data_IF_263581987561
#
_entry.id   IF_263581987561
#
_cell.length_a   1.000
_cell.length_b   1.000
_cell.length_c   1.000
_cell.angle_alpha   90.00
_cell.angle_beta   90.00
_cell.angle_gamma   90.00
#
_symmetry.space_group_name_H-M   'P 1'
#
loop_
_entity.id
_entity.type
_entity.pdbx_description
1 polymer ?
#
# COMPACT_ATOMS: atom_id res chain seq x y z
N UNK A 1 -137.92 -30.54 -41.56
CA UNK A 1 -138.85 -31.57 -40.68
C UNK A 1 -139.68 -32.12 -39.62
N UNK A 2 -140.53 -31.38 -39.49
CA UNK A 2 -142.09 -31.79 -39.01
C UNK A 2 -141.80 -32.98 -38.12
N UNK A 3 -142.40 -32.91 -36.88
CA UNK A 3 -144.05 -32.65 -36.81
C UNK A 3 -143.96 -32.44 -34.66
N UNK A 4 -144.50 -31.82 -34.18
CA UNK A 4 -145.54 -31.71 -34.02
C UNK A 4 -146.56 -33.05 -32.99
N UNK A 5 -146.32 -33.18 -31.86
CA UNK A 5 -148.03 -33.65 -30.77
C UNK A 5 -148.06 -32.98 -29.90
N UNK A 6 -149.02 -32.29 -29.84
CA UNK A 6 -149.63 -31.72 -28.93
C UNK A 6 -150.63 -32.76 -27.80
N UNK A 7 -150.48 -33.13 -26.61
CA UNK A 7 -150.55 -34.00 -25.56
C UNK A 7 -151.46 -33.17 -24.32
N UNK A 8 -152.62 -32.90 -24.19
CA UNK A 8 -153.33 -32.45 -23.21
C UNK A 8 -152.96 -33.43 -22.05
N UNK A 9 -152.85 -33.22 -21.11
CA UNK A 9 -152.76 -33.72 -19.78
C UNK A 9 -153.24 -33.00 -18.67
N UNK A 10 -154.75 -33.97 -18.43
CA UNK A 10 -155.10 -33.60 -16.83
C UNK A 10 -154.30 -32.98 -16.45
N UNK A 11 -155.10 -31.61 -15.60
CA UNK A 11 -154.79 -30.62 -14.48
C UNK A 11 -155.18 -31.80 -13.20
N UNK A 12 -153.96 -32.23 -12.20
CA UNK A 12 -154.77 -32.98 -11.01
C UNK A 12 -154.13 -32.21 -9.73
N UNK A 13 -155.24 -31.35 -9.04
CA UNK A 13 -154.41 -30.58 -8.03
C UNK A 13 -153.60 -31.02 -7.00
N UNK A 14 -152.33 -31.58 -7.01
CA UNK A 14 -151.91 -32.09 -5.55
C UNK A 14 -150.77 -30.98 -5.09
N UNK A 15 -151.71 -30.58 -4.16
CA UNK A 15 -151.15 -29.62 -2.39
C UNK A 15 -149.97 -30.36 -2.58
N UNK A 16 -149.04 -29.62 -2.20
CA UNK A 16 -147.58 -30.00 -1.73
C UNK A 16 -147.98 -29.41 -0.38
N UNK A 17 -147.67 -29.88 0.56
CA UNK A 17 -147.15 -29.19 2.30
C UNK A 17 -146.09 -28.13 1.94
N UNK A 18 -146.84 -27.28 3.20
CA UNK A 18 -145.55 -26.46 2.87
C UNK A 18 -144.16 -26.87 3.93
N UNK A 19 -144.48 -28.25 4.64
CA UNK A 19 -143.59 -28.58 5.29
C UNK A 19 -142.47 -29.19 4.41
N UNK A 20 -142.52 -29.96 3.09
CA UNK A 20 -141.96 -30.28 2.01
C UNK A 20 -141.08 -29.38 1.22
N UNK A 21 -141.88 -28.03 0.83
CA UNK A 21 -141.29 -26.89 0.21
C UNK A 21 -139.88 -26.42 1.31
N UNK A 22 -140.10 -26.36 2.65
CA UNK A 22 -139.49 -26.14 3.35
C UNK A 22 -138.26 -26.31 3.66
N UNK A 23 -138.18 -27.82 3.48
CA UNK A 23 -137.71 -28.91 3.84
C UNK A 23 -136.22 -29.08 2.38
N UNK A 24 -136.92 -28.75 1.55
CA UNK A 24 -136.05 -28.75 0.09
C UNK A 24 -135.23 -27.41 -0.23
N UNK A 25 -135.98 -26.30 0.31
CA UNK A 25 -135.24 -25.30 0.40
C UNK A 25 -134.30 -25.12 1.21
N UNK A 26 -134.54 -25.50 2.47
CA UNK A 26 -133.41 -25.67 3.68
C UNK A 26 -132.37 -26.64 3.26
N UNK A 27 -132.80 -27.31 2.24
CA UNK A 27 -131.03 -28.46 1.65
C UNK A 27 -130.29 -27.11 0.46
N UNK A 28 -131.01 -26.53 -0.18
CA UNK A 28 -130.76 -25.94 -1.00
C UNK A 28 -129.49 -24.82 -0.32
N UNK A 29 -130.35 -23.53 0.39
CA UNK A 29 -129.81 -22.84 1.28
C UNK A 29 -128.55 -23.38 2.30
N UNK A 30 -128.55 -24.67 2.76
CA UNK A 30 -127.28 -25.16 3.29
C UNK A 30 -126.06 -26.04 2.41
N UNK A 31 -126.80 -25.92 0.79
CA UNK A 31 -125.86 -26.36 -0.40
C UNK A 31 -125.24 -25.04 -0.66
N UNK A 32 -125.90 -23.92 -0.75
CA UNK A 32 -125.20 -22.71 -1.18
C UNK A 32 -124.43 -22.04 0.04
N UNK A 33 -124.73 -22.31 1.29
CA UNK A 33 -123.91 -21.84 1.97
C UNK A 33 -122.23 -23.30 2.01
N UNK A 34 -122.87 -24.03 1.89
CA UNK A 34 -121.61 -24.98 1.92
C UNK A 34 -120.57 -24.84 0.61
N UNK A 35 -121.22 -23.94 -0.33
CA UNK A 35 -120.73 -23.34 -1.90
C UNK A 35 -119.87 -22.31 -1.34
N UNK A 36 -120.52 -21.27 -0.84
CA UNK A 36 -119.79 -20.35 -0.58
C UNK A 36 -118.51 -20.46 0.19
N UNK A 37 -119.30 -21.34 2.17
CA UNK A 37 -117.55 -21.62 2.65
C UNK A 37 -116.74 -22.35 1.90
N UNK A 38 -116.86 -23.15 0.89
CA UNK A 38 -115.78 -23.91 0.34
C UNK A 38 -115.06 -22.71 -1.26
N UNK A 39 -115.99 -21.76 -0.92
CA UNK A 39 -115.39 -20.72 -1.82
C UNK A 39 -114.68 -20.36 -1.37
N UNK A 40 -114.58 -19.75 -0.30
CA UNK A 40 -113.86 -18.94 0.91
C UNK A 40 -112.89 -19.82 1.32
N UNK A 41 -113.04 -21.01 1.63
CA UNK A 41 -111.92 -21.55 2.23
C UNK A 41 -110.81 -21.53 0.55
N UNK A 42 -111.15 -22.08 -0.64
CA UNK A 42 -110.27 -22.34 -1.51
C UNK A 42 -110.05 -20.73 -1.66
N UNK A 43 -110.52 -19.47 -1.80
CA UNK A 43 -109.43 -18.47 -1.93
C UNK A 43 -108.72 -18.24 -1.00
N UNK A 44 -108.93 -18.80 0.35
CA UNK A 44 -107.48 -18.47 1.29
C UNK A 44 -106.74 -19.42 1.14
N UNK A 45 -106.84 -20.81 1.02
CA UNK A 45 -105.93 -21.75 0.83
C UNK A 45 -105.10 -20.89 -0.55
N UNK A 46 -105.68 -20.38 -1.60
CA UNK A 46 -104.86 -20.11 -2.47
C UNK A 46 -103.68 -18.54 -2.41
N UNK A 47 -104.24 -17.69 -1.61
CA UNK A 47 -103.80 -16.89 -0.91
C UNK A 47 -102.60 -17.15 -0.33
N UNK A 48 -102.62 -18.05 0.93
CA UNK A 48 -102.01 -18.81 1.47
C UNK A 48 -100.36 -19.95 0.87
N UNK A 49 -101.18 -20.21 -0.29
CA UNK A 49 -100.36 -20.63 -1.62
C UNK A 49 -99.27 -19.69 -1.93
N UNK A 50 -99.65 -18.44 -2.41
CA UNK A 50 -99.08 -17.86 -2.85
C UNK A 50 -98.28 -16.48 -2.13
N UNK A 51 -99.06 -16.92 -0.75
CA UNK A 51 -97.74 -16.14 0.25
C UNK A 51 -96.66 -16.78 0.79
N UNK A 52 -96.89 -18.19 0.66
CA UNK A 52 -95.72 -19.38 0.81
C UNK A 52 -95.14 -19.23 -0.22
N UNK A 53 -95.81 -19.46 -1.64
CA UNK A 53 -94.52 -19.33 -2.67
C UNK A 53 -93.65 -18.38 -2.88
N UNK A 54 -94.06 -16.83 -2.63
CA UNK A 54 -93.70 -15.08 -2.34
C UNK A 54 -92.44 -16.04 -1.70
N UNK A 55 -92.71 -16.69 0.20
CA UNK A 55 -91.21 -16.59 0.90
C UNK A 55 -90.79 -17.54 0.57
N UNK A 56 -91.00 -18.68 -0.45
CA UNK A 56 -90.38 -19.95 -1.02
C UNK A 56 -89.27 -19.12 -1.93
N UNK A 57 -89.63 -18.17 -3.14
CA UNK A 57 -89.24 -17.26 -3.60
C UNK A 57 -88.12 -16.46 -3.30
N UNK A 58 -88.21 -15.64 -2.00
CA UNK A 58 -87.64 -14.57 -1.27
C UNK A 58 -86.23 -15.36 -0.67
N UNK A 59 -86.53 -16.90 -0.23
CA UNK A 59 -85.58 -17.42 0.60
C UNK A 59 -84.50 -17.93 -0.26
N UNK A 60 -85.23 -18.42 -1.65
CA UNK A 60 -84.34 -18.53 -2.60
C UNK A 60 -83.34 -17.88 -3.48
N UNK A 61 -83.94 -16.08 -2.76
CA UNK A 61 -83.05 -15.36 -3.89
C UNK A 61 -81.90 -14.81 -2.69
N UNK A 62 -82.46 -15.39 -1.30
CA UNK A 62 -81.29 -14.68 -0.69
C UNK A 62 -79.91 -15.99 -0.35
N UNK A 63 -80.71 -16.85 -0.76
CA UNK A 63 -79.49 -18.33 -0.65
C UNK A 63 -78.70 -18.14 -2.05
N UNK A 64 -79.50 -18.01 -3.39
CA UNK A 64 -78.53 -17.42 -3.86
C UNK A 64 -77.03 -16.02 -3.89
N UNK A 65 -77.72 -15.27 -3.21
CA UNK A 65 -76.90 -14.13 -3.13
C UNK A 65 -76.33 -14.40 -1.36
N UNK A 66 -76.25 -14.79 -0.62
CA UNK A 66 -75.28 -15.13 0.26
C UNK A 66 -74.61 -16.49 -0.11
N UNK A 67 -74.80 -17.19 -1.26
CA UNK A 67 -73.95 -18.50 -1.78
C UNK A 67 -72.83 -17.55 -2.50
N UNK A 68 -73.18 -16.40 -3.32
CA UNK A 68 -72.24 -15.55 -4.38
C UNK A 68 -71.53 -14.87 -3.04
N UNK A 69 -72.00 -14.42 -2.17
CA UNK A 69 -70.76 -13.65 -0.98
C UNK A 69 -69.82 -14.31 -0.60
N UNK A 70 -70.55 -15.55 -0.14
CA UNK A 70 -69.83 -16.73 0.41
C UNK A 70 -68.61 -16.84 -0.30
N UNK A 71 -68.63 -17.26 -1.65
CA UNK A 71 -68.01 -17.60 -2.59
C UNK A 71 -66.87 -16.42 -2.40
N UNK A 72 -67.43 -15.46 -2.84
CA UNK A 72 -66.53 -14.18 -3.28
C UNK A 72 -65.40 -13.88 -1.72
N UNK A 73 -65.91 -13.98 -0.78
CA UNK A 73 -65.08 -14.33 0.63
C UNK A 73 -64.11 -15.03 0.72
N UNK A 74 -64.78 -16.53 -0.15
CA UNK A 74 -63.54 -17.25 0.11
C UNK A 74 -62.52 -17.41 -1.01
N UNK A 75 -62.59 -16.37 -2.19
CA UNK A 75 -61.78 -16.29 -3.40
C UNK A 75 -60.95 -15.03 -2.63
N UNK A 76 -61.57 -14.02 -1.75
CA UNK A 76 -60.99 -13.17 -1.06
C UNK A 76 -59.75 -13.52 0.32
N UNK A 77 -60.43 -14.28 1.26
CA UNK A 77 -59.09 -15.18 2.02
C UNK A 77 -58.18 -15.94 0.91
N UNK A 78 -58.74 -16.71 0.15
CA UNK A 78 -57.58 -17.73 -0.34
C UNK A 78 -56.20 -16.41 -1.25
N UNK A 79 -56.78 -15.78 -1.79
CA UNK A 79 -55.85 -14.28 -1.62
C UNK A 79 -55.11 -13.73 -0.94
N UNK A 80 -55.87 -13.32 0.32
CA UNK A 80 -54.50 -12.84 1.66
C UNK A 80 -54.11 -14.01 1.61
N UNK A 81 -54.69 -14.92 2.01
CA UNK A 81 -53.61 -16.54 2.33
C UNK A 81 -52.29 -16.44 1.52
N UNK A 82 -52.68 -16.43 0.06
CA UNK A 82 -51.64 -16.42 -0.66
C UNK A 82 -50.51 -15.25 -0.63
N UNK A 83 -50.97 -14.06 -0.39
CA UNK A 83 -50.19 -12.63 0.13
C UNK A 83 -49.16 -12.97 1.46
N UNK A 84 -49.86 -13.41 2.16
CA UNK A 84 -49.15 -13.64 3.90
C UNK A 84 -48.22 -14.64 3.31
N UNK A 85 -48.23 -15.03 2.74
CA UNK A 85 -47.15 -16.78 2.57
C UNK A 85 -46.18 -15.88 1.66
N UNK A 86 -46.44 -15.28 0.67
CA UNK A 86 -45.32 -14.49 -0.15
C UNK A 86 -45.06 -13.22 0.38
N UNK A 87 -45.49 -12.41 1.79
CA UNK A 87 -45.12 -11.29 2.25
C UNK A 87 -43.91 -11.72 3.75
N UNK A 88 -44.58 -13.60 4.15
CA UNK A 88 -43.54 -14.14 4.77
C UNK A 88 -42.24 -14.70 4.27
N UNK A 89 -42.48 -14.97 3.15
CA UNK A 89 -40.97 -15.26 2.18
C UNK A 89 -40.09 -14.20 2.10
N UNK A 90 -40.58 -13.13 1.61
CA UNK A 90 -40.13 -11.99 1.50
C UNK A 90 -39.05 -11.22 2.93
N UNK A 91 -39.73 -11.58 3.62
CA UNK A 91 -39.27 -11.10 4.90
C UNK A 91 -38.22 -12.00 5.24
N UNK A 92 -38.56 -13.14 5.08
CA UNK A 92 -37.80 -14.02 5.95
C UNK A 92 -36.13 -13.97 4.82
N UNK A 93 -36.31 -13.98 3.63
CA UNK A 93 -35.32 -12.93 2.75
C UNK A 93 -34.69 -11.95 2.56
N UNK A 94 -35.01 -11.22 3.10
CA UNK A 94 -34.53 -10.07 4.09
C UNK A 94 -33.82 -9.79 4.95
N UNK A 95 -34.51 -11.02 5.88
CA UNK A 95 -33.66 -11.24 6.94
C UNK A 95 -32.20 -11.40 6.99
N UNK A 96 -32.81 -12.72 6.05
CA UNK A 96 -31.27 -13.37 5.16
C UNK A 96 -30.03 -12.61 5.17
N UNK A 97 -30.81 -11.68 4.03
CA UNK A 97 -30.17 -10.87 3.03
C UNK A 97 -29.22 -9.59 3.70
N UNK A 98 -30.02 -8.66 5.22
CA UNK A 98 -29.39 -8.17 6.15
C UNK A 98 -28.75 -8.70 7.00
N UNK A 99 -28.43 -10.00 7.61
CA UNK A 99 -27.65 -10.69 8.48
C UNK A 99 -26.34 -10.89 7.68
N UNK A 100 -26.05 -11.27 6.33
CA UNK A 100 -25.04 -11.47 5.07
C UNK A 100 -24.37 -10.52 5.20
N UNK A 101 -25.34 -9.66 4.81
CA UNK A 101 -24.22 -7.42 4.67
C UNK A 101 -23.77 -7.30 6.22
N UNK A 102 -24.93 -7.27 7.11
CA UNK A 102 -23.95 -7.01 8.52
C UNK A 102 -22.38 -8.01 8.80
N UNK A 103 -22.65 -9.36 8.60
CA UNK A 103 -21.78 -10.21 8.78
C UNK A 103 -20.16 -9.81 7.92
N UNK A 104 -20.82 -9.51 6.83
CA UNK A 104 -19.49 -9.30 5.66
C UNK A 104 -19.09 -8.18 5.85
N UNK A 105 -19.32 -7.00 6.14
CA UNK A 105 -19.31 -5.35 6.22
C UNK A 105 -18.28 -5.60 7.67
N UNK A 106 -18.94 -6.15 8.70
CA UNK A 106 -18.51 -6.61 10.00
C UNK A 106 -16.75 -7.10 9.88
N UNK A 107 -16.70 -7.70 9.41
CA UNK A 107 -15.34 -9.02 9.14
C UNK A 107 -14.58 -7.65 8.37
N UNK A 108 -14.84 -7.28 7.00
CA UNK A 108 -14.36 -6.55 6.55
C UNK A 108 -13.60 -5.03 7.11
N UNK A 109 -14.63 -4.45 7.91
CA UNK A 109 -14.19 -3.36 8.84
C UNK A 109 -13.16 -3.66 10.11
N UNK A 110 -13.06 -5.11 10.50
CA UNK A 110 -12.59 -5.34 11.67
C UNK A 110 -10.86 -5.71 10.60
N UNK A 111 -10.90 -6.70 9.35
CA UNK A 111 -9.66 -6.93 8.76
C UNK A 111 -9.32 -5.13 8.52
N UNK A 112 -9.51 -4.26 7.72
CA UNK A 112 -9.29 -2.73 7.46
C UNK A 112 -8.40 -2.20 8.90
N UNK A 113 -8.96 -2.40 9.81
CA UNK A 113 -8.65 -1.79 11.03
C UNK A 113 -7.30 -2.37 11.49
N UNK A 114 -7.10 -3.62 11.66
CA UNK A 114 -5.87 -4.70 11.52
C UNK A 114 -4.88 -4.18 10.67
N UNK A 115 -5.31 -3.97 9.45
CA UNK A 115 -4.43 -3.47 8.42
C UNK A 115 -3.57 -2.05 8.80
N UNK A 116 -4.35 -0.99 9.14
CA UNK A 116 -3.88 0.51 9.39
C UNK A 116 -3.22 0.32 10.39
N UNK A 117 -3.49 -0.76 11.38
CA UNK A 117 -2.92 -0.61 12.77
C UNK A 117 -1.63 -1.47 12.67
N UNK A 118 -1.40 -2.52 11.19
CA UNK A 118 -0.08 -2.68 11.51
C UNK A 118 0.60 -2.02 10.19
N UNK A 119 -0.18 -0.92 9.38
CA UNK A 119 0.96 -0.07 8.65
C UNK A 119 0.97 1.02 9.66
N UNK A 120 0.40 1.89 10.40
CA UNK A 120 0.92 2.84 11.36
C UNK A 120 1.80 2.40 11.64
N UNK A 121 1.99 1.04 12.36
CA UNK A 121 3.41 0.55 13.11
C UNK A 121 4.68 0.26 12.19
N UNK A 122 4.19 -0.51 11.55
CA UNK A 122 5.23 0.08 10.21
C UNK A 122 5.68 1.21 9.86
N UNK A 123 4.91 2.12 9.80
CA UNK A 123 5.16 4.12 9.33
C UNK A 123 6.51 4.55 9.95
N UNK A 124 5.54 4.00 11.64
CA UNK A 124 6.45 4.47 12.53
C UNK A 124 8.03 3.85 12.89
N UNK A 125 8.26 2.35 12.43
CA UNK A 125 9.52 1.81 12.54
C UNK A 125 10.14 2.36 11.69
N UNK A 126 9.56 2.48 10.47
CA UNK A 126 10.35 3.28 8.94
C UNK A 126 11.18 4.69 9.28
N UNK A 127 9.51 5.54 10.25
CA UNK A 127 10.48 7.00 10.51
C UNK A 127 11.46 6.87 11.13
N UNK A 128 11.35 6.01 12.42
CA UNK A 128 12.58 5.88 13.63
C UNK A 128 13.94 5.71 12.35
N UNK A 129 13.53 4.66 11.61
CA UNK A 129 15.11 4.20 10.63
C UNK A 129 15.62 5.08 9.90
N UNK A 130 14.72 6.19 9.25
CA UNK A 130 14.93 7.60 8.56
C UNK A 130 15.75 8.74 9.25
N UNK A 131 15.00 8.54 10.71
CA UNK A 131 15.67 9.38 11.68
C UNK A 131 17.19 9.03 11.81
N UNK A 132 17.27 7.98 12.20
CA UNK A 132 18.56 7.30 12.67
C UNK A 132 19.63 7.35 11.57
N UNK A 133 18.73 7.16 10.48
CA UNK A 133 20.23 7.35 8.97
C UNK A 133 20.59 8.63 8.48
N UNK A 134 19.56 9.40 8.59
CA UNK A 134 19.38 10.86 8.40
C UNK A 134 20.76 11.84 9.71
N UNK A 135 20.49 11.41 11.01
CA UNK A 135 21.66 11.74 11.40
C UNK A 135 23.20 11.40 11.36
N UNK A 136 23.13 10.08 10.84
CA UNK A 136 24.45 9.14 10.59
C UNK A 136 24.66 10.00 9.27
N UNK A 137 23.88 10.37 8.12
CA UNK A 137 24.39 10.88 6.98
C UNK A 137 24.77 12.18 7.49
N UNK A 138 24.37 13.23 7.93
CA UNK A 138 24.62 14.55 8.75
C UNK A 138 26.05 14.49 9.60
N UNK A 139 26.51 13.27 10.03
CA UNK A 139 27.40 13.18 10.96
C UNK A 139 28.67 12.56 9.55
N UNK A 140 28.36 11.95 8.91
CA UNK A 140 29.73 11.57 8.03
C UNK A 140 29.67 12.66 7.17
N UNK A 141 28.88 13.86 6.35
CA UNK A 141 28.82 14.72 5.90
C UNK A 141 30.01 15.77 6.51
N UNK A 142 29.49 16.05 7.95
CA UNK A 142 30.65 17.08 8.56
C UNK A 142 32.09 16.57 8.92
N UNK A 143 31.62 15.69 9.01
CA UNK A 143 33.13 14.60 9.02
C UNK A 143 34.18 14.99 7.73
N UNK A 144 33.25 14.24 6.84
CA UNK A 144 34.28 14.47 5.69
C UNK A 144 34.64 16.41 5.28
N UNK A 145 33.33 16.88 5.41
CA UNK A 145 34.14 18.62 5.42
C UNK A 145 34.92 19.02 6.08
N UNK A 146 35.37 18.80 7.18
CA UNK A 146 36.19 18.56 8.49
C UNK A 146 37.75 17.80 7.62
N UNK A 147 37.52 16.80 7.22
CA UNK A 147 38.70 16.54 6.19
C UNK A 147 38.93 16.77 5.21
N UNK A 148 38.07 17.83 4.43
CA UNK A 148 38.30 18.43 2.91
C UNK A 148 39.29 19.64 3.60
N UNK A 149 38.57 20.39 4.48
CA UNK A 149 39.45 21.54 5.08
C UNK A 149 40.73 21.23 5.94
N UNK A 150 40.85 20.10 6.74
CA UNK A 150 42.19 19.69 6.73
C UNK A 150 43.22 19.57 5.44
N UNK A 151 42.87 18.78 4.60
CA UNK A 151 43.70 18.56 3.36
C UNK A 151 44.06 19.73 2.78
N UNK A 152 42.88 20.79 2.47
CA UNK A 152 42.94 22.22 2.12
C UNK A 152 44.28 22.72 2.85
N UNK A 153 43.88 22.74 3.98
CA UNK A 153 44.60 23.68 4.93
C UNK A 153 45.98 23.17 5.01
N UNK A 154 46.41 21.86 4.94
CA UNK A 154 47.58 21.06 4.90
C UNK A 154 48.70 21.11 3.90
N UNK A 155 47.83 21.54 2.52
CA UNK A 155 48.20 21.78 1.34
C UNK A 155 48.88 22.84 0.90
N UNK A 156 48.23 24.30 1.72
CA UNK A 156 48.38 25.66 2.01
C UNK A 156 49.44 25.50 2.43
N UNK A 157 49.38 25.06 4.10
CA UNK A 157 50.70 24.82 5.09
C UNK A 157 52.55 24.31 4.60
N UNK A 158 52.22 23.37 3.48
CA UNK A 158 53.27 22.63 2.81
C UNK A 158 53.55 23.75 1.19
N UNK A 159 52.41 24.35 0.51
CA UNK A 159 53.09 25.06 -0.34
C UNK A 159 53.69 26.52 0.60
N UNK A 160 53.53 26.68 1.13
CA UNK A 160 53.77 28.09 1.90
C UNK A 160 54.90 27.71 2.68
N UNK A 161 55.50 26.89 3.50
CA UNK A 161 56.98 26.18 3.45
C UNK A 161 57.68 25.67 2.89
N UNK A 162 57.42 25.52 1.41
CA UNK A 162 58.28 25.26 0.12
C UNK A 162 58.26 26.45 -1.06
N UNK A 163 57.62 27.35 -0.83
CA UNK A 163 57.90 28.20 -1.46
C UNK A 163 59.03 28.49 -2.04
N UNK A 164 59.99 28.85 -1.28
CA UNK A 164 61.41 28.48 -1.75
C UNK A 164 62.05 27.85 -2.89
N UNK A 165 61.63 26.66 -2.97
CA UNK A 165 61.96 25.33 -3.40
C UNK A 165 61.02 25.00 -5.00
N UNK A 166 60.01 25.69 -5.09
CA UNK A 166 59.20 25.35 -6.51
C UNK A 166 60.03 25.32 -7.54
N UNK A 167 60.82 26.28 -8.11
CA UNK A 167 61.81 26.27 -9.14
C UNK A 167 62.84 25.19 -9.20
N UNK A 168 63.23 24.53 -7.93
CA UNK A 168 64.05 23.16 -7.56
C UNK A 168 63.69 21.94 -8.07
N UNK A 169 62.51 22.03 -8.72
CA UNK A 169 61.81 20.53 -8.97
C UNK A 169 60.82 20.30 -7.56
N UNK A 170 60.08 21.02 -6.72
CA UNK A 170 58.98 20.66 -5.89
C UNK A 170 58.03 20.84 -6.49
N UNK A 171 56.75 19.90 -6.59
CA UNK A 171 55.35 20.63 -6.78
C UNK A 171 54.39 19.79 -5.86
N UNK A 172 53.52 20.66 -5.31
CA UNK A 172 52.63 20.12 -4.21
C UNK A 172 50.82 19.70 -5.10
N UNK A 173 50.79 18.89 -4.86
CA UNK A 173 49.16 18.61 -5.62
C UNK A 173 48.29 17.95 -4.41
N UNK A 174 46.91 17.79 -5.23
CA UNK A 174 45.98 17.42 -4.08
C UNK A 174 45.73 16.42 -5.19
N UNK A 175 45.13 15.45 -4.49
CA UNK A 175 44.58 14.20 -5.26
C UNK A 175 44.13 13.13 -4.23
N UNK A 176 42.88 12.62 -4.52
CA UNK A 176 42.47 11.98 -3.36
C UNK A 176 41.81 11.88 -2.33
N UNK A 177 41.98 12.99 -1.73
CA UNK A 177 41.67 13.49 -0.02
C UNK A 177 42.92 13.46 0.68
N UNK A 178 44.61 13.70 -0.61
CA UNK A 178 45.67 13.33 0.16
C UNK A 178 46.26 14.41 -0.61
N UNK A 179 47.56 14.88 0.15
CA UNK A 179 48.25 16.16 -0.29
C UNK A 179 49.91 15.17 -0.82
N UNK A 180 50.18 15.74 -2.29
CA UNK A 180 51.04 14.76 -2.84
C UNK A 180 52.32 15.68 -2.54
N UNK A 181 53.79 15.83 -2.02
CA UNK A 181 54.74 16.68 -2.21
C UNK A 181 55.51 15.57 -2.93
N UNK A 182 55.65 15.99 -4.61
CA UNK A 182 56.72 15.37 -5.07
C UNK A 182 58.10 16.18 -5.67
N UNK A 183 59.09 15.36 -5.25
CA UNK A 183 60.52 16.06 -5.21
C UNK A 183 61.31 15.11 -6.28
N UNK A 184 62.19 16.30 -7.55
CA UNK A 184 63.05 15.69 -8.18
C UNK A 184 64.01 15.00 -7.79
N UNK A 185 64.36 14.14 -8.48
CA UNK A 185 65.85 13.41 -7.89
C UNK A 185 66.59 13.85 -7.77
N UNK A 186 66.99 14.94 -8.78
CA UNK A 186 67.59 16.17 -9.15
C UNK A 186 68.13 16.82 -7.94
N UNK A 187 66.96 17.15 -7.17
CA UNK A 187 66.74 18.22 -5.99
C UNK A 187 68.08 17.37 -4.92
N UNK A 188 67.53 15.69 -4.35
CA UNK A 188 67.69 15.17 -3.47
C UNK A 188 68.79 14.71 -3.38
N UNK A 189 69.04 13.35 -4.70
CA UNK A 189 70.40 13.23 -4.78
C UNK A 189 70.81 13.42 -6.38
N UNK A 190 72.00 12.17 -6.09
CA UNK A 190 73.24 12.36 -7.28
C UNK A 190 72.95 11.12 -7.56
N UNK A 191 72.82 11.26 -8.96
CA UNK A 191 72.71 9.82 -10.17
C UNK A 191 73.32 8.70 -9.64
N UNK A 192 72.29 7.69 -9.31
CA UNK A 192 72.31 6.43 -8.47
C UNK A 192 72.86 6.38 -7.60
N UNK A 193 72.89 7.36 -6.80
CA UNK A 193 72.90 7.39 -5.10
C UNK A 193 71.62 7.63 -4.69
N UNK A 194 72.30 7.35 -3.03
CA UNK A 194 70.92 7.23 -2.02
C UNK A 194 70.97 8.37 -0.82
N UNK A 195 72.22 8.81 -1.17
CA UNK A 195 72.19 10.04 0.03
C UNK A 195 71.79 11.33 0.02
N UNK A 196 71.29 11.90 0.55
CA UNK A 196 70.52 13.34 0.05
C UNK A 196 71.61 14.33 0.75
N UNK A 197 71.28 14.97 -0.63
CA UNK A 197 72.18 16.60 -0.68
C UNK A 197 71.77 17.76 0.31
N UNK A 198 72.52 18.34 0.42
CA UNK A 198 72.19 19.59 1.56
C UNK A 198 70.80 20.21 1.27
N UNK A 199 71.00 20.72 -0.30
CA UNK A 199 69.44 21.63 -0.42
C UNK A 199 68.21 20.81 -0.37
N UNK A 200 68.00 19.16 -0.57
CA UNK A 200 67.72 18.35 -0.42
C UNK A 200 67.38 18.18 1.18
N UNK A 201 68.40 18.18 1.91
CA UNK A 201 68.38 18.22 3.23
C UNK A 201 67.33 19.31 4.10
N UNK A 202 67.65 20.56 3.46
CA UNK A 202 67.17 21.62 3.74
C UNK A 202 65.69 22.22 3.49
N UNK A 203 65.40 21.17 2.13
CA UNK A 203 63.63 21.33 2.04
C UNK A 203 62.83 20.27 2.60
N UNK A 204 63.67 19.05 2.72
CA UNK A 204 63.11 17.98 3.56
C UNK A 204 62.95 18.94 5.15
N UNK A 205 63.76 19.49 5.79
CA UNK A 205 63.35 19.76 7.03
C UNK A 205 62.27 20.86 7.43
N UNK A 206 61.88 21.59 6.33
CA UNK A 206 60.66 22.26 5.80
C UNK A 206 59.90 21.72 6.25
N UNK A 207 59.34 20.21 5.43
CA UNK A 207 58.56 19.29 5.39
C UNK A 207 58.23 18.83 7.06
N UNK A 208 59.42 18.27 7.43
CA UNK A 208 59.82 17.96 8.69
C UNK A 208 58.72 18.61 9.64
N UNK A 209 58.93 19.82 9.82
CA UNK A 209 58.49 20.97 11.06
C UNK A 209 56.96 21.03 10.73
N UNK A 210 56.17 21.26 9.23
CA UNK A 210 55.05 21.05 9.17
C UNK A 210 54.52 19.91 9.86
N UNK A 211 55.08 18.62 9.36
CA UNK A 211 54.34 17.18 9.76
C UNK A 211 54.77 17.27 11.18
N UNK A 212 55.29 17.79 12.21
CA UNK A 212 55.51 17.99 13.44
C UNK A 212 54.38 18.53 14.19
N UNK A 213 53.83 19.72 13.45
CA UNK A 213 53.00 20.62 13.92
C UNK A 213 51.82 20.04 13.52
N UNK A 214 51.66 18.93 12.41
CA UNK A 214 50.30 18.09 11.99
C UNK A 214 50.13 17.01 12.59
N UNK A 215 49.95 16.53 13.88
CA UNK A 215 50.19 14.95 14.23
C UNK A 215 49.45 14.25 14.24
N UNK A 216 48.03 14.29 13.29
CA UNK A 216 47.01 13.82 13.03
C UNK A 216 47.10 13.32 11.16
N UNK A 217 48.68 13.39 10.99
CA UNK A 217 48.80 13.05 9.33
C UNK A 217 49.78 11.79 9.51
N UNK A 218 49.60 11.16 8.40
CA UNK A 218 49.97 9.60 8.03
C UNK A 218 51.09 10.06 6.68
N UNK A 219 52.20 9.44 6.67
CA UNK A 219 53.09 10.37 5.73
C UNK A 219 54.19 8.51 5.10
N UNK A 220 53.12 8.47 4.16
CA UNK A 220 53.86 7.76 3.11
C UNK A 220 55.17 8.39 2.11
N UNK A 221 56.45 7.96 1.89
CA UNK A 221 57.47 8.21 1.22
C UNK A 221 57.39 7.46 0.39
N UNK A 222 57.62 7.73 -0.96
CA UNK A 222 57.77 6.90 -2.25
C UNK A 222 59.09 7.37 -3.33
N UNK A 223 59.85 6.09 -3.24
CA UNK A 223 60.75 6.52 -4.25
C UNK A 223 60.33 5.89 -5.61
N UNK A 224 60.73 6.28 -6.54
CA UNK A 224 60.29 6.00 -8.07
C UNK A 224 61.45 6.13 -8.78
N UNK A 225 61.64 5.31 -9.63
CA UNK A 225 62.67 5.38 -10.57
C UNK A 225 62.34 5.65 -12.57
N UNK A 226 63.26 5.48 -13.08
CA UNK A 226 62.40 5.91 -14.44
C UNK A 226 63.19 4.32 -15.02
N UNK A 227 63.13 4.32 -16.68
CA UNK A 227 62.52 2.83 -16.95
C UNK A 227 63.97 2.39 -17.47
N UNK A 228 64.69 3.12 -17.33
CA UNK A 228 66.47 2.54 -17.46
C UNK A 228 66.25 1.65 -16.49
N UNK A 229 67.02 0.42 -16.99
CA UNK A 229 67.45 -0.49 -16.68
C UNK A 229 69.00 0.17 -15.25
N UNK A 230 68.87 0.08 -14.00
CA UNK A 230 69.69 -0.04 -12.98
C UNK A 230 70.48 -1.54 -13.38
N UNK A 231 71.59 -1.71 -13.37
CA UNK A 231 72.79 -2.92 -12.89
C UNK A 231 73.90 -2.20 -12.00
N UNK A 232 73.40 -2.36 -11.20
CA UNK A 232 74.20 -1.54 -9.35
C UNK A 232 75.47 -2.49 -9.38
N UNK A 233 76.21 -2.23 -9.03
CA UNK A 233 77.73 -3.50 -7.75
C UNK A 233 77.44 -3.18 -6.54
N UNK A 234 77.09 -3.77 -5.49
CA UNK A 234 76.71 -4.01 -4.52
C UNK A 234 75.62 -4.31 -3.33
N UNK A 235 75.26 -2.92 -2.68
CA UNK A 235 74.01 -3.34 -2.28
C UNK A 235 72.68 -2.43 -2.66
N UNK A 236 72.78 -2.10 -4.06
CA UNK A 236 71.63 -1.73 -4.70
C UNK A 236 71.86 -2.73 -6.23
N UNK A 237 70.76 -3.19 -6.34
CA UNK A 237 70.97 -4.68 -7.64
C UNK A 237 70.34 -4.08 -8.80
N UNK A 238 69.22 -3.36 -8.54
CA UNK A 238 68.05 -3.07 -9.67
C UNK A 238 67.23 -1.81 -9.01
N UNK A 239 66.41 -0.93 -9.70
CA UNK A 239 65.56 -0.06 -9.69
C UNK A 239 64.81 0.06 -8.55
N UNK A 240 64.32 -1.27 -7.78
CA UNK A 240 63.39 -2.04 -6.77
C UNK A 240 64.29 -1.24 -5.20
N UNK A 241 65.59 -1.85 -4.91
CA UNK A 241 66.71 -1.22 -4.34
C UNK A 241 66.79 -0.03 -4.14
N UNK A 242 67.43 0.48 -5.51
CA UNK A 242 67.31 2.03 -5.70
C UNK A 242 66.70 3.13 -5.00
N UNK A 243 65.27 2.53 -5.31
CA UNK A 243 63.78 3.24 -5.03
C UNK A 243 63.67 3.22 -3.31
N UNK A 244 63.56 1.79 -3.17
CA UNK A 244 63.39 1.67 -1.60
C UNK A 244 64.59 2.40 -0.53
N UNK A 245 65.57 2.14 -0.54
CA UNK A 245 67.20 3.33 -0.25
C UNK A 245 66.57 4.58 0.09
N UNK A 246 66.10 5.13 -1.45
CA UNK A 246 65.77 6.80 -1.39
C UNK A 246 64.68 6.84 -0.28
N UNK A 247 63.86 6.18 -0.55
CA UNK A 247 62.78 6.41 0.74
C UNK A 247 62.80 6.29 1.40
N UNK A 248 63.85 5.16 1.91
CA UNK A 248 64.50 5.28 3.39
C UNK A 248 65.62 5.98 3.77
N UNK A 249 65.89 6.71 2.98
CA UNK A 249 67.15 8.28 3.22
C UNK A 249 66.47 9.05 3.45
N UNK A 250 65.48 9.75 2.91
CA UNK A 250 64.38 10.56 3.13
C UNK A 250 63.54 9.96 4.51
N UNK A 251 62.86 9.06 4.35
CA UNK A 251 62.18 9.18 5.87
C UNK A 251 63.21 9.26 7.27
N UNK A 252 64.70 8.61 7.04
CA UNK A 252 65.12 9.43 8.24
C UNK A 252 65.52 10.38 8.57
N UNK A 253 66.18 11.26 7.55
CA UNK A 253 66.22 12.80 7.71
C UNK A 253 64.75 13.60 7.97
N UNK A 254 63.40 13.04 7.34
CA UNK A 254 62.24 13.48 8.66
C UNK A 254 62.30 13.07 9.89
N UNK A 255 62.42 11.94 10.46
CA UNK A 255 62.55 11.89 11.73
C UNK A 255 63.86 12.62 11.99
N UNK A 256 64.68 13.14 12.03
CA UNK A 256 66.16 13.43 12.38
C UNK A 256 66.32 14.66 13.65
N UNK A 257 64.97 15.80 12.98
CA UNK A 257 65.35 17.00 13.79
C UNK A 257 63.90 17.53 14.26
N UNK A 258 62.74 17.12 14.45
CA UNK A 258 61.45 17.46 14.48
C UNK A 258 60.74 15.79 15.14
N UNK A 259 59.82 16.31 16.04
CA UNK A 259 58.92 15.19 17.04
C UNK A 259 58.27 14.50 16.31
N UNK A 260 58.18 13.90 15.32
CA UNK A 260 57.33 13.13 14.38
C UNK A 260 57.18 11.72 14.79
N UNK A 261 56.08 11.08 15.55
CA UNK A 261 55.96 9.56 15.68
C UNK A 261 56.63 8.81 14.61
N UNK A 262 57.42 7.77 14.74
CA UNK A 262 57.79 7.57 13.76
C UNK A 262 57.07 5.98 13.06
N UNK A 263 55.72 5.81 13.73
CA UNK A 263 54.17 4.76 13.64
C UNK A 263 53.47 5.64 12.50
N UNK A 264 53.67 6.81 12.42
CA UNK A 264 53.56 7.72 10.82
C UNK A 264 53.91 7.42 10.06
N UNK A 265 54.97 6.98 9.19
CA UNK A 265 56.06 7.10 8.93
C UNK A 265 56.15 5.72 7.79
N UNK A 266 56.20 5.30 6.98
CA UNK A 266 56.24 4.71 6.03
C UNK A 266 56.87 4.79 4.84
N UNK A 267 58.05 3.96 4.55
CA UNK A 267 59.36 4.08 3.37
C UNK A 267 58.37 2.98 2.54
N UNK A 268 58.64 3.59 1.41
CA UNK A 268 57.97 2.55 0.07
C UNK A 268 59.04 2.52 -1.15
N UNK A 269 59.02 1.52 -2.03
CA UNK A 269 59.94 1.70 -3.55
C UNK A 269 58.71 1.41 -4.26
N UNK A 270 58.74 2.10 -5.45
CA UNK A 270 57.49 1.56 -6.55
C UNK A 270 58.35 1.41 -7.80
N UNK A 271 59.99 1.23 -7.94
CA UNK A 271 60.61 0.75 -8.93
C UNK A 271 60.40 2.08 -10.53
N UNK A 272 60.37 1.35 -11.43
CA UNK A 272 60.15 1.83 -12.65
C UNK A 272 58.39 1.52 -13.12
N UNK A 273 57.36 1.02 -12.27
CA UNK A 273 56.47 0.40 -12.31
C UNK A 273 55.48 1.47 -12.48
N UNK A 274 55.36 2.71 -11.98
CA UNK A 274 54.36 3.26 -11.71
C UNK A 274 55.21 5.33 -12.42
N UNK A 275 55.11 5.43 -13.49
CA UNK A 275 55.79 6.80 -14.51
C UNK A 275 54.33 7.56 -14.54
N UNK A 276 54.88 8.22 -13.96
CA UNK A 276 54.23 9.73 -14.29
C UNK A 276 53.73 9.96 -15.64
N UNK A 277 55.20 9.87 -16.70
CA UNK A 277 54.76 10.00 -17.77
C UNK A 277 55.52 8.83 -18.42
N UNK A 278 54.84 7.94 -19.51
CA UNK A 278 54.75 7.04 -19.74
C UNK A 278 56.03 7.13 -20.47
N UNK A 279 56.48 8.01 -21.84
CA UNK A 279 56.91 8.45 -22.88
C UNK A 279 58.24 8.28 -22.41
N UNK A 280 59.38 7.76 -23.35
CA UNK A 280 60.93 7.17 -23.02
C UNK A 280 61.64 8.01 -23.48
N UNK A 281 61.44 9.51 -23.16
CA UNK A 281 61.97 10.68 -23.77
C UNK A 281 62.94 11.15 -22.14
N UNK A 282 63.85 12.00 -22.61
CA UNK A 282 64.50 12.63 -21.58
C UNK A 282 64.13 13.25 -20.30
N UNK A 283 63.19 14.01 -20.99
CA UNK A 283 62.31 14.81 -19.97
C UNK A 283 61.11 13.49 -19.00
N UNK A 284 60.98 12.69 -19.70
CA UNK A 284 59.50 11.92 -18.98
C UNK A 284 60.52 11.02 -18.35
N UNK A 285 61.74 10.51 -18.18
CA UNK A 285 62.51 10.19 -17.29
C UNK A 285 62.96 11.11 -16.26
N UNK A 286 63.14 12.47 -17.04
CA UNK A 286 63.99 13.51 -15.61
C UNK A 286 62.38 13.15 -14.57
N UNK A 287 61.13 13.58 -15.02
CA UNK A 287 59.96 13.13 -14.30
C UNK A 287 59.56 11.96 -13.68
N UNK A 288 59.82 11.12 -14.22
CA UNK A 288 59.54 9.61 -13.36
C UNK A 288 60.51 9.41 -12.10
N UNK A 289 62.40 9.97 -12.39
CA UNK A 289 63.12 9.45 -11.01
C UNK A 289 62.68 11.06 -10.27
N UNK A 290 61.30 10.50 -9.03
CA UNK A 290 60.82 11.54 -8.09
C UNK A 290 60.85 10.78 -6.80
N UNK A 291 60.93 11.18 -5.71
CA UNK A 291 60.40 10.98 -4.48
C UNK A 291 58.91 11.86 -4.35
N UNK A 292 57.68 10.63 -3.81
CA UNK A 292 56.48 11.38 -3.22
C UNK A 292 56.25 11.26 -2.04
N UNK A 293 56.34 12.24 -1.48
CA UNK A 293 55.72 12.43 0.01
C UNK A 293 53.98 12.51 -0.09
N UNK A 294 53.25 11.65 0.44
CA UNK A 294 52.20 11.16 0.25
C UNK A 294 51.52 11.18 1.66
N UNK A 295 51.06 12.59 1.77
CA UNK A 295 50.44 12.94 2.78
C UNK A 295 48.76 12.57 3.39
N UNK A 296 48.48 11.84 4.15
CA UNK A 296 47.18 11.50 4.76
C UNK A 296 46.49 12.08 5.92
N UNK A 297 45.21 12.61 5.90
CA UNK A 297 44.75 12.58 7.08
C UNK A 297 44.09 11.02 7.76
N UNK A 298 44.44 11.19 8.91
CA UNK A 298 43.44 9.79 9.76
C UNK A 298 42.34 9.75 9.58
N UNK A 299 42.26 8.71 8.60
CA UNK A 299 40.98 7.97 8.54
C UNK A 299 40.19 6.87 9.39
N UNK A 300 40.92 6.63 10.40
CA UNK A 300 40.48 6.11 11.76
C UNK A 300 39.08 6.53 12.21
N UNK A 301 38.19 7.97 12.44
CA UNK A 301 37.15 7.81 12.87
C UNK A 301 36.22 7.49 11.80
N UNK A 302 36.70 7.99 10.75
CA UNK A 302 35.31 7.81 9.49
C UNK A 302 35.20 6.43 9.23
N UNK A 303 36.10 5.36 9.13
CA UNK A 303 36.25 3.93 9.39
C UNK A 303 35.22 3.62 10.40
N UNK A 304 35.31 3.89 11.54
CA UNK A 304 34.51 3.46 12.59
C UNK A 304 33.15 3.54 12.54
N UNK A 305 32.54 4.92 12.16
CA UNK A 305 31.40 5.16 11.32
C UNK A 305 30.87 4.40 10.06
N UNK A 306 31.58 4.07 9.56
CA UNK A 306 31.00 3.10 8.27
C UNK A 306 30.88 1.68 8.48
N UNK A 307 31.99 0.78 10.10
CA UNK A 307 31.87 -0.49 10.29
C UNK A 307 30.68 -0.38 11.41
N UNK A 308 29.94 0.69 12.21
CA UNK A 308 28.96 0.74 13.17
C UNK A 308 27.70 0.71 12.46
#
# INVERSE_FOLDING_TARGET
>A
MLLGTLLMIFMLPSCVSTSEFNRVKGKLDECEDSQLLLKQKLQDMEAKANEAGAKAEQMEAEMKKMKAEKSSMEDERDNLAREVKRLKATNADLEKQISAVKSGSSEEISRLLTNLESAQADLDAREKKLAEKNQRLQQLENLLARKDKAVKDLKQKMLNALTGYKNLGINVTEKNGQVYVSMAEKLLFQSGKYAVGQQGRQALKKIAQVLAANPDINVLVEGHTDDVPLRGTGAIKDNWDLSVMRATAVTKILLQDANINPKRITAAGRSKYLPVDPRKTPEARQKNRRTEIILTPDLTELYKLLSN
#
